data_IF_055871326900
#
_entry.id   IF_055871326900
#
_cell.length_a   1.000
_cell.length_b   1.000
_cell.length_c   1.000
_cell.angle_alpha   90.00
_cell.angle_beta   90.00
_cell.angle_gamma   90.00
#
_symmetry.space_group_name_H-M   'P 1'
#
loop_
_entity.id
_entity.type
_entity.pdbx_description
1 polymer ?
#
# COMPACT_ATOMS: atom_id res chain seq x y z
N UNK A 1 4.86 2.10 7.20
CA UNK A 1 4.34 1.53 7.90
C UNK A 1 3.07 1.66 8.98
N UNK A 2 2.01 1.22 9.58
CA UNK A 2 1.88 1.42 10.97
C UNK A 2 0.03 2.84 10.29
N UNK A 3 0.29 3.31 9.94
CA UNK A 3 0.15 5.03 9.22
C UNK A 3 -1.58 4.98 8.93
N UNK A 4 -2.60 4.21 9.22
CA UNK A 4 -3.45 3.70 8.79
C UNK A 4 -3.97 3.97 6.77
N UNK A 5 -2.76 3.44 5.76
CA UNK A 5 -3.19 3.36 4.60
C UNK A 5 -4.53 2.68 3.90
N UNK A 6 -4.13 1.24 4.19
CA UNK A 6 -5.43 0.40 4.22
C UNK A 6 -6.96 1.08 4.88
N UNK A 7 -7.23 1.70 6.34
CA UNK A 7 -7.77 1.91 6.58
C UNK A 7 -8.52 3.22 5.75
N UNK A 8 -7.77 4.11 5.26
CA UNK A 8 -8.22 5.49 4.70
C UNK A 8 -8.52 4.87 3.20
N UNK A 9 -8.15 3.83 2.91
CA UNK A 9 -8.35 3.32 1.29
C UNK A 9 -9.96 2.65 1.35
N UNK A 10 -10.28 2.06 2.70
CA UNK A 10 -11.45 1.79 3.21
C UNK A 10 -12.77 2.91 3.02
N UNK A 11 -11.63 3.79 3.74
CA UNK A 11 -12.70 5.01 4.07
C UNK A 11 -13.29 5.27 3.04
N UNK A 12 -12.37 5.95 2.10
CA UNK A 12 -12.84 6.24 1.10
C UNK A 12 -13.61 5.63 0.01
N UNK A 13 -13.76 4.18 0.12
CA UNK A 13 -14.57 3.03 -0.77
C UNK A 13 -16.10 3.31 -0.32
N UNK A 14 -16.12 2.85 0.70
CA UNK A 14 -17.31 3.19 1.90
C UNK A 14 -18.08 4.56 1.87
N UNK A 15 -17.29 5.37 1.06
CA UNK A 15 -18.02 7.03 0.66
C UNK A 15 -18.50 6.94 -0.64
N UNK A 16 -17.60 6.00 -1.11
CA UNK A 16 -18.44 6.12 -2.92
C UNK A 16 -19.45 4.96 -3.23
N UNK A 17 -20.45 5.53 -3.91
CA UNK A 17 -21.56 4.70 -4.47
C UNK A 17 -20.91 4.01 -5.74
N UNK A 18 -20.03 4.35 -6.23
CA UNK A 18 -19.56 3.43 -7.53
C UNK A 18 -19.60 2.41 -7.18
N UNK A 19 -19.60 1.40 -8.25
CA UNK A 19 -19.01 -0.23 -8.54
C UNK A 19 -17.29 -0.18 -8.41
N UNK A 20 -17.08 -0.46 -7.74
CA UNK A 20 -15.82 -0.77 -7.71
C UNK A 20 -15.12 -2.20 -7.95
N UNK A 21 -13.93 -2.45 -8.25
CA UNK A 21 -12.91 -3.51 -7.70
C UNK A 21 -11.89 -3.37 -6.47
N UNK A 22 -11.87 -3.96 -5.92
CA UNK A 22 -10.77 -3.65 -4.52
C UNK A 22 -9.82 -4.92 -4.52
N UNK A 23 -8.35 -4.66 -5.01
CA UNK A 23 -7.71 -5.70 -5.62
C UNK A 23 -6.18 -5.52 -4.43
N UNK A 24 -5.25 -6.59 -4.03
CA UNK A 24 -4.84 -6.68 -3.57
C UNK A 24 -3.48 -7.43 -4.41
N UNK A 25 -1.85 -7.66 -3.78
CA UNK A 25 -1.05 -8.10 -4.27
C UNK A 25 -0.61 -10.37 -3.99
N UNK A 26 -0.47 -11.04 -5.15
CA UNK A 26 0.09 -12.01 -4.44
C UNK A 26 0.53 -12.27 -3.28
N UNK A 27 1.48 -11.79 -3.05
CA UNK A 27 2.93 -11.76 -2.27
C UNK A 27 2.49 -10.97 -0.59
N UNK A 28 1.30 -10.07 -0.77
CA UNK A 28 0.64 -10.00 0.55
C UNK A 28 0.00 -11.13 0.78
N UNK A 29 0.68 -11.98 2.24
CA UNK A 29 0.24 -13.13 2.41
C UNK A 29 -0.48 -12.79 3.79
N UNK A 30 -0.70 -12.13 4.63
CA UNK A 30 -1.18 -11.15 5.49
C UNK A 30 -2.55 -11.70 6.13
N UNK A 31 -3.37 -11.87 4.66
CA UNK A 31 -4.00 -12.19 4.86
C UNK A 31 -5.16 -13.50 4.01
N UNK A 32 -5.44 -14.57 4.40
CA UNK A 32 -5.49 -16.33 3.93
C UNK A 32 -6.48 -16.10 3.00
N UNK A 33 -7.43 -15.66 2.98
CA UNK A 33 -9.15 -15.35 2.75
C UNK A 33 -9.41 -14.46 1.70
N UNK A 34 -8.62 -13.81 0.48
CA UNK A 34 -9.30 -13.22 -0.19
C UNK A 34 -9.49 -11.75 0.16
N UNK A 35 -8.38 -11.00 1.24
CA UNK A 35 -9.58 -10.09 2.10
C UNK A 35 -8.17 -8.85 2.43
N UNK A 36 -8.44 -7.50 2.11
CA UNK A 36 -7.43 -6.93 2.92
C UNK A 36 -8.10 -6.73 4.24
N UNK A 37 -7.35 -6.47 5.50
CA UNK A 37 -7.57 -6.44 6.86
C UNK A 37 -6.93 -4.87 7.43
N UNK A 38 -7.80 -3.89 8.18
CA UNK A 38 -7.11 -2.86 8.97
C UNK A 38 -6.59 -3.44 9.80
N UNK A 39 -5.59 -2.72 10.63
CA UNK A 39 -5.16 -2.63 11.75
C UNK A 39 -6.44 -3.18 13.08
N UNK A 40 -7.47 -1.90 12.61
CA UNK A 40 -8.50 -2.62 13.84
C UNK A 40 -9.53 -3.16 13.47
N UNK A 41 -9.25 -4.44 12.66
CA UNK A 41 -10.09 -5.53 12.47
C UNK A 41 -11.03 -5.35 11.87
N UNK A 42 -11.13 -4.31 10.60
CA UNK A 42 -11.92 -4.40 9.45
C UNK A 42 -11.86 -4.89 8.31
N UNK A 43 -12.44 -6.00 8.49
CA UNK A 43 -11.92 -6.96 6.89
C UNK A 43 -13.19 -6.27 5.53
N UNK A 44 -12.38 -6.83 4.56
CA UNK A 44 -13.05 -6.06 3.32
C UNK A 44 -12.22 -7.21 2.19
N UNK A 45 -13.34 -7.77 1.22
CA UNK A 45 -13.32 -8.77 0.19
C UNK A 45 -12.34 -8.18 -0.50
N UNK A 46 -11.23 -8.58 -1.21
CA UNK A 46 -10.30 -8.25 -2.47
C UNK A 46 -10.05 -8.97 -3.07
N UNK A 47 -9.65 -8.73 -4.82
CA UNK A 47 -9.09 -9.84 -5.33
C UNK A 47 -7.31 -10.13 -5.33
N UNK A 48 -7.13 -11.25 -4.96
CA UNK A 48 -5.79 -11.21 -5.10
C UNK A 48 -4.71 -11.34 -6.13
N UNK A 49 -4.41 -10.58 -6.92
CA UNK A 49 -3.71 -10.78 -8.06
C UNK A 49 -2.32 -10.91 -8.12
N UNK A 50 -1.41 -11.07 -9.14
CA UNK A 50 -0.22 -11.05 -9.96
C UNK A 50 0.04 -9.60 -10.14
N UNK A 51 -0.43 -9.35 -11.48
CA UNK A 51 -0.71 -7.61 -12.08
C UNK A 51 -2.05 -7.43 -11.73
N UNK A 52 -2.14 -6.01 -12.17
CA UNK A 52 -3.40 -4.96 -12.23
C UNK A 52 -3.72 -5.61 -13.31
N UNK A 53 -3.59 -5.79 -14.34
CA UNK A 53 -4.33 -6.76 -15.49
C UNK A 53 -4.69 -7.77 -15.74
N UNK A 54 -4.37 -8.55 -14.62
CA UNK A 54 -5.72 -10.08 -13.85
C UNK A 54 -6.93 -9.37 -13.91
N UNK A 55 -7.28 -8.64 -13.67
CA UNK A 55 -8.82 -8.17 -13.26
C UNK A 55 -9.50 -7.74 -15.04
N UNK A 56 -8.79 -7.30 -15.54
CA UNK A 56 -9.56 -6.62 -16.83
C UNK A 56 -10.28 -7.26 -17.48
N UNK A 57 -10.39 -8.63 -17.46
CA UNK A 57 -11.56 -9.11 -17.83
C UNK A 57 -13.53 -8.83 -17.55
N UNK A 58 -12.53 -8.49 -16.07
CA UNK A 58 -13.48 -7.97 -14.78
C UNK A 58 -14.13 -7.00 -14.89
N UNK A 59 -14.02 -5.66 -15.84
CA UNK A 59 -13.92 -4.11 -15.79
C UNK A 59 -15.34 -3.38 -16.07
N UNK A 60 -15.78 -4.55 -16.64
CA UNK A 60 -17.39 -4.14 -17.07
C UNK A 60 -18.22 -3.76 -16.05
N UNK A 61 -18.56 -2.23 -16.60
CA UNK A 61 -19.60 -2.02 -15.16
C UNK A 61 -18.69 -1.09 -14.00
N UNK A 62 -17.35 -1.50 -14.33
CA UNK A 62 -16.46 -1.23 -12.92
C UNK A 62 -16.08 0.79 -13.42
N UNK A 63 -16.12 1.19 -12.17
CA UNK A 63 -15.97 2.49 -12.21
C UNK A 63 -14.73 2.94 -11.66
N UNK A 64 -14.53 2.13 -10.34
CA UNK A 64 -13.58 2.48 -9.68
C UNK A 64 -12.39 1.09 -9.41
N UNK A 65 -11.23 1.28 -9.33
CA UNK A 65 -10.20 0.53 -8.84
C UNK A 65 -9.50 0.76 -7.54
N UNK A 66 -9.60 0.12 -6.55
CA UNK A 66 -8.60 0.59 -5.23
C UNK A 66 -7.90 -0.68 -5.82
N UNK A 67 -6.18 -0.42 -5.26
CA UNK A 67 -5.10 -0.99 -5.28
C UNK A 67 -4.52 -0.87 -3.66
N UNK A 68 -4.49 -2.24 -3.08
CA UNK A 68 -4.00 -1.96 -1.84
C UNK A 68 -2.44 -2.49 -2.10
N UNK A 69 -1.35 -2.38 -0.98
CA UNK A 69 -0.10 -3.05 -0.94
C UNK A 69 0.34 -2.54 -2.66
N UNK A 70 0.24 -1.36 -2.94
CA UNK A 70 0.69 -1.58 -4.96
C UNK A 70 2.50 -1.21 -4.96
N UNK A 71 3.26 -0.87 -3.88
CA UNK A 71 4.60 -1.30 -4.29
C UNK A 71 5.24 -2.65 -4.35
N UNK A 72 4.09 -3.54 -4.51
CA UNK A 72 4.55 -5.12 -4.15
C UNK A 72 4.68 -5.14 -5.65
N UNK A 73 3.72 -4.46 -7.29
CA UNK A 73 3.36 -4.97 -8.12
C UNK A 73 4.49 -4.75 -9.05
N UNK A 74 4.53 -5.53 -10.26
CA UNK A 74 5.70 -5.25 -11.28
C UNK A 74 5.56 -4.07 -11.89
N UNK A 75 6.06 -3.95 -12.59
CA UNK A 75 6.82 -2.67 -13.64
C UNK A 75 4.91 -2.16 -14.49
N UNK A 76 4.48 -3.30 -14.88
CA UNK A 76 3.57 -3.42 -15.56
C UNK A 76 2.19 -2.11 -14.81
N UNK A 77 1.87 -2.26 -13.49
CA UNK A 77 1.42 -1.32 -12.63
C UNK A 77 0.90 0.02 -13.53
N UNK A 78 2.51 0.60 -14.23
CA UNK A 78 1.94 2.05 -14.66
C UNK A 78 1.34 1.57 -15.85
N UNK A 79 1.98 0.96 -16.74
CA UNK A 79 1.05 0.57 -18.10
C UNK A 79 -0.68 0.35 -17.78
N UNK A 80 -0.68 -0.39 -16.44
CA UNK A 80 -2.41 -0.91 -16.29
C UNK A 80 -2.72 0.33 -16.13
N UNK A 81 -2.83 0.89 -14.90
CA UNK A 81 -3.30 2.31 -14.56
C UNK A 81 -3.73 2.98 -15.89
N UNK A 82 -2.32 3.35 -16.75
CA UNK A 82 -2.67 4.29 -17.85
C UNK A 82 -3.61 4.05 -18.66
N UNK A 83 -3.82 2.30 -19.16
CA UNK A 83 -4.78 1.67 -19.72
C UNK A 83 -6.08 2.13 -19.32
N UNK A 84 -6.21 1.78 -17.34
CA UNK A 84 -7.53 1.73 -17.12
C UNK A 84 -7.85 3.16 -16.81
N UNK A 85 -7.59 4.51 -16.82
CA UNK A 85 -7.59 5.51 -16.61
C UNK A 85 -7.87 6.00 -18.29
N UNK A 86 -7.40 5.60 -19.37
CA UNK A 86 -7.89 5.57 -20.57
C UNK A 86 -9.16 5.21 -21.02
N UNK A 87 -9.29 3.97 -20.37
CA UNK A 87 -11.16 3.82 -19.93
C UNK A 87 -12.10 4.37 -18.98
N UNK A 88 -11.83 5.40 -18.18
CA UNK A 88 -12.26 6.57 -17.29
C UNK A 88 -12.93 5.69 -16.11
N UNK A 89 -12.03 4.86 -16.16
CA UNK A 89 -12.10 3.87 -14.69
C UNK A 89 -10.87 5.13 -13.79
N UNK A 90 -11.61 4.95 -12.20
CA UNK A 90 -11.06 5.84 -11.07
C UNK A 90 -9.82 5.12 -10.79
N UNK A 91 -9.08 5.22 -10.48
CA UNK A 91 -7.77 4.40 -9.79
C UNK A 91 -7.79 4.97 -8.05
N UNK A 92 -7.62 4.15 -7.17
CA UNK A 92 -7.38 4.78 -6.02
C UNK A 92 -6.20 3.53 -5.44
N UNK A 93 -4.91 4.61 -4.77
CA UNK A 93 -3.59 3.64 -4.77
C UNK A 93 -3.50 3.89 -3.25
N UNK A 94 -3.07 2.67 -2.32
CA UNK A 94 -2.42 2.55 -1.30
C UNK A 94 -1.50 2.28 -1.25
N UNK A 95 -0.05 2.53 -0.48
CA UNK A 95 1.02 1.58 -0.53
C UNK A 95 1.88 2.34 0.16
N UNK A 96 3.42 1.93 0.13
CA UNK A 96 4.45 2.15 1.11
C UNK A 96 4.93 2.85 -0.04
N UNK A 97 5.20 4.16 -0.02
CA UNK A 97 6.27 5.07 -0.85
C UNK A 97 7.68 5.07 -0.78
N UNK A 98 8.33 4.66 0.20
CA UNK A 98 9.55 4.17 0.77
C UNK A 98 9.45 2.41 1.35
N UNK A 99 10.74 2.08 1.41
CA UNK A 99 11.15 0.88 2.26
C UNK A 99 12.05 1.01 3.50
N UNK A 100 12.20 -0.18 4.17
CA UNK A 100 12.79 0.21 5.44
C UNK A 100 14.42 0.76 5.69
N UNK A 101 14.96 0.99 4.29
CA UNK A 101 15.90 1.79 4.14
C UNK A 101 15.67 3.33 3.41
N UNK A 102 14.71 3.48 3.84
CA UNK A 102 14.05 4.86 3.29
C UNK A 102 14.77 5.20 1.59
N UNK A 103 14.47 3.94 0.99
CA UNK A 103 14.61 3.84 -0.55
C UNK A 103 13.34 4.14 -1.12
N UNK A 104 13.13 4.69 -2.09
CA UNK A 104 12.00 4.31 -2.71
C UNK A 104 11.21 3.16 -3.22
N UNK A 105 9.89 2.73 -3.02
CA UNK A 105 9.59 1.01 -2.65
C UNK A 105 9.09 1.12 -4.15
N UNK A 106 9.28 0.16 -5.21
CA UNK A 106 8.94 -0.45 -6.10
C UNK A 106 8.63 0.42 -7.36
N UNK A 107 7.19 0.63 -7.46
CA UNK A 107 6.80 1.85 -8.47
C UNK A 107 5.87 2.83 -8.29
N UNK A 108 6.06 3.15 -6.89
CA UNK A 108 5.27 4.29 -5.91
C UNK A 108 5.66 5.39 -6.14
N UNK A 109 7.00 6.11 -7.04
CA UNK A 109 7.30 7.28 -7.07
C UNK A 109 6.36 7.28 -8.46
N UNK A 110 6.43 6.56 -9.06
CA UNK A 110 5.91 7.20 -10.49
C UNK A 110 4.74 6.60 -10.74
N UNK A 111 3.75 5.74 -9.79
CA UNK A 111 2.35 6.51 -9.05
C UNK A 111 2.21 8.05 -8.42
N UNK A 112 2.83 8.85 -7.79
CA UNK A 112 2.80 9.56 -6.93
C UNK A 112 3.04 10.59 -8.43
N UNK A 113 3.62 10.23 -9.10
CA UNK A 113 4.15 11.16 -10.61
C UNK A 113 2.74 11.58 -10.94
N UNK A 114 2.20 10.90 -11.34
CA UNK A 114 0.69 10.30 -12.52
C UNK A 114 -0.11 10.60 -11.56
N UNK A 115 -0.16 11.05 -10.48
CA UNK A 115 -1.33 10.99 -9.55
C UNK A 115 -1.87 12.38 -9.41
N UNK A 116 -3.37 12.77 -9.85
CA UNK A 116 -3.97 13.85 -9.58
C UNK A 116 -3.69 14.16 -8.27
N UNK A 117 -3.81 13.46 -7.18
CA UNK A 117 -3.85 13.77 -5.66
C UNK A 117 -2.96 13.09 -4.59
N UNK A 118 -2.26 13.38 -4.19
CA UNK A 118 -1.46 12.36 -3.28
C UNK A 118 -2.09 12.77 -1.53
N UNK A 119 -2.23 11.56 -0.77
CA UNK A 119 -1.95 11.95 0.62
C UNK A 119 -1.34 11.34 1.53
N UNK A 120 -0.42 11.47 2.33
CA UNK A 120 1.16 11.05 2.84
C UNK A 120 0.18 11.09 4.77
N UNK A 121 0.03 10.09 4.54
CA UNK A 121 -0.30 9.93 6.15
C UNK A 121 1.06 9.33 6.94
N UNK A 122 0.76 9.62 8.08
CA UNK A 122 2.24 9.34 9.38
C UNK A 122 1.65 9.02 10.25
N UNK A 123 2.67 7.99 10.75
CA UNK A 123 2.16 6.79 11.77
C UNK A 123 2.57 7.57 12.75
N UNK A 124 2.63 6.93 14.78
CA UNK A 124 2.95 7.51 15.79
C UNK A 124 4.53 6.46 16.06
N UNK A 125 5.30 8.12 16.62
CA UNK A 125 6.52 7.46 16.70
C UNK A 125 6.54 6.44 17.98
N UNK A 126 7.20 5.23 17.31
CA UNK A 126 7.22 4.06 18.68
C UNK A 126 8.50 4.75 20.01
N UNK A 127 9.40 5.67 19.64
CA UNK A 127 10.12 6.21 20.66
C UNK A 127 9.57 7.20 21.53
N UNK A 128 9.03 8.37 20.61
CA UNK A 128 8.93 9.91 21.62
C UNK A 128 7.62 10.05 20.89
N UNK A 129 6.83 9.43 20.65
CA UNK A 129 5.30 9.61 20.09
C UNK A 129 5.15 11.11 18.94
N UNK A 130 6.25 11.59 18.54
CA UNK A 130 5.70 12.80 17.34
C UNK A 130 5.42 11.91 16.05
N UNK A 131 5.10 12.77 15.15
CA UNK A 131 4.62 12.23 13.57
C UNK A 131 5.74 11.46 13.00
N UNK A 132 5.60 10.19 12.77
CA UNK A 132 6.65 9.44 11.91
C UNK A 132 6.38 8.99 10.29
N UNK A 133 7.27 8.72 9.98
CA UNK A 133 7.41 9.01 8.31
C UNK A 133 8.41 7.62 8.01
N UNK A 134 9.11 6.93 9.14
CA UNK A 134 10.16 6.18 8.53
C UNK A 134 9.68 4.81 9.25
N UNK A 135 9.79 3.52 8.68
CA UNK A 135 9.62 1.91 8.91
C UNK A 135 11.13 1.41 9.20
N UNK A 136 11.08 1.60 10.96
CA UNK A 136 12.49 0.80 10.63
C UNK A 136 12.27 -0.73 11.03
N UNK A 137 13.55 -1.58 10.71
CA UNK A 137 13.36 -2.70 11.00
C UNK A 137 14.19 -3.31 12.45
N UNK A 138 13.46 -4.13 12.83
CA UNK A 138 14.12 -4.16 14.10
C UNK A 138 14.81 -5.58 14.35
N UNK A 139 15.20 -6.39 13.51
CA UNK A 139 16.01 -7.70 12.97
C UNK A 139 16.77 -7.52 12.15
N UNK A 140 17.75 -8.30 12.43
CA UNK A 140 18.71 -8.20 11.45
C UNK A 140 18.79 -9.46 10.60
N UNK A 141 17.86 -10.56 10.67
CA UNK A 141 18.21 -11.95 11.01
C UNK A 141 17.98 -12.53 9.20
N UNK A 142 17.64 -11.20 8.32
CA UNK A 142 16.96 -11.61 7.31
C UNK A 142 17.76 -10.64 6.31
N UNK A 143 18.55 -11.14 4.97
CA UNK A 143 18.76 -10.06 3.76
C UNK A 143 17.73 -9.62 2.81
N UNK A 144 16.51 -10.47 3.02
CA UNK A 144 14.98 -10.11 2.45
C UNK A 144 14.75 -8.56 2.31
N UNK A 145 14.91 -7.80 1.47
CA UNK A 145 14.25 -6.74 1.03
C UNK A 145 13.46 -6.63 2.16
N UNK A 146 12.35 -7.71 2.02
CA UNK A 146 10.62 -7.60 2.40
C UNK A 146 10.15 -8.82 3.04
N UNK A 147 9.69 -8.22 4.77
CA UNK A 147 8.94 -9.52 5.62
C UNK A 147 7.70 -8.73 5.88
N UNK A 148 7.49 -10.17 4.60
CA UNK A 148 5.73 -9.84 4.90
C UNK A 148 4.92 -10.44 5.99
N UNK A 149 4.06 -9.99 7.02
CA UNK A 149 3.77 -10.10 7.78
C UNK A 149 4.34 -10.61 9.30
N UNK A 150 5.63 -9.78 9.06
CA UNK A 150 6.39 -9.59 10.51
C UNK A 150 6.27 -8.40 10.83
N UNK A 151 5.20 -7.59 11.37
CA UNK A 151 4.82 -6.52 11.76
C UNK A 151 4.95 -6.25 13.04
N UNK A 152 5.75 -7.16 13.97
CA UNK A 152 6.60 -6.78 15.17
C UNK A 152 7.77 -6.71 14.89
N UNK A 153 8.40 -6.92 13.43
CA UNK A 153 9.80 -6.44 12.98
C UNK A 153 10.09 -5.23 12.82
N UNK A 154 9.27 -4.39 12.79
CA UNK A 154 9.08 -3.38 12.33
C UNK A 154 8.33 -1.93 13.54
N UNK A 155 9.25 -1.08 13.53
CA UNK A 155 8.83 0.12 14.26
C UNK A 155 8.53 1.61 13.53
N UNK A 156 7.79 2.40 13.56
CA UNK A 156 7.48 4.29 13.04
C UNK A 156 8.13 4.71 13.86
N UNK A 157 9.13 5.31 13.13
CA UNK A 157 10.29 6.31 13.73
C UNK A 157 9.88 7.75 12.64
N UNK A 158 10.39 8.76 13.76
CA UNK A 158 10.41 10.22 13.01
C UNK A 158 11.71 9.99 12.83
N UNK A 159 12.41 11.04 11.88
CA UNK A 159 13.68 11.26 11.38
C UNK A 159 14.13 11.54 12.26
N UNK A 160 14.59 12.18 13.71
CA UNK A 160 15.29 12.31 14.50
C UNK A 160 15.56 10.58 15.49
N UNK A 161 14.76 9.87 15.45
CA UNK A 161 14.40 8.48 16.21
C UNK A 161 15.48 7.61 15.26
N UNK A 162 15.12 7.29 13.89
CA UNK A 162 15.21 6.80 12.76
C UNK A 162 17.02 6.97 12.72
N UNK A 163 17.12 8.12 12.09
CA UNK A 163 19.39 8.74 12.19
C UNK A 163 20.02 8.38 13.51
N UNK A 164 19.57 7.95 14.49
CA UNK A 164 20.00 7.60 15.76
C UNK A 164 20.57 6.02 15.45
N UNK A 165 20.15 5.21 14.49
CA UNK A 165 20.54 3.69 14.08
C UNK A 165 21.26 3.79 13.38
N UNK A 166 21.36 5.14 12.45
CA UNK A 166 22.72 5.04 11.45
C UNK A 166 24.05 5.51 11.79
N UNK A 167 24.57 5.69 13.31
CA UNK A 167 25.39 6.15 13.59
C UNK A 167 26.20 4.77 14.58
#
# INVERSE_FOLDING_TARGET
MFAGKTTELLNRLNKTNQNYLLIKPKIDTRNINNSIETHDGVQKKAITVSKVSDVFSEIDNIQLIAIDEAQFFPASIIEDINYLVSKNIQIVVAGLDKDYLNQPFGYMQQIIGMAKSVTRLEAVCNKCSSPASYSHRITDNSSSQILVGASDQYEALCQKCFDSYSL
#
